data_IF_606051826919
#
_entry.id   IF_606051826919
#
_cell.length_a   1.000
_cell.length_b   1.000
_cell.length_c   1.000
_cell.angle_alpha   90.00
_cell.angle_beta   90.00
_cell.angle_gamma   90.00
#
_symmetry.space_group_name_H-M   'P 1'
#
loop_
_entity.id
_entity.type
_entity.pdbx_description
1 polymer ?
#
# COMPACT_ATOMS: atom_id res chain seq x y z
N UNK A 1 -13.01 -22.06 -5.83
CA UNK A 1 -13.85 -21.29 -4.31
C UNK A 1 -12.90 -19.76 -4.10
N UNK A 2 -12.21 -19.30 -4.67
CA UNK A 2 -11.64 -18.16 -4.82
C UNK A 2 -12.19 -16.90 -5.48
N UNK A 3 -12.85 -17.14 -6.75
CA UNK A 3 -13.40 -16.03 -7.70
C UNK A 3 -14.74 -15.49 -7.05
N UNK A 4 -15.30 -16.31 -6.17
CA UNK A 4 -16.50 -15.97 -5.58
C UNK A 4 -16.20 -14.99 -4.52
N UNK A 5 -15.72 -14.93 -3.33
CA UNK A 5 -15.46 -14.41 -2.52
C UNK A 5 -14.56 -13.01 -3.10
N UNK A 6 -13.96 -13.08 -3.61
CA UNK A 6 -13.07 -11.91 -4.42
C UNK A 6 -14.54 -11.11 -4.87
N UNK A 7 -15.42 -11.23 -6.09
CA UNK A 7 -16.46 -11.29 -6.29
C UNK A 7 -17.16 -10.32 -5.23
N UNK A 8 -17.75 -11.08 -4.01
CA UNK A 8 -18.42 -10.64 -2.77
C UNK A 8 -18.15 -9.65 -2.44
N UNK A 9 -16.23 -9.36 -2.02
CA UNK A 9 -15.76 -8.37 -1.42
C UNK A 9 -15.66 -6.86 -2.15
N UNK A 10 -15.33 -7.06 -3.87
CA UNK A 10 -15.25 -5.99 -4.67
C UNK A 10 -16.79 -5.72 -5.12
N UNK A 11 -18.30 -6.66 -4.77
CA UNK A 11 -19.11 -6.14 -5.02
C UNK A 11 -19.87 -5.13 -3.55
N UNK A 12 -19.28 -5.64 -2.55
CA UNK A 12 -19.31 -5.15 -1.15
C UNK A 12 -18.89 -3.96 -0.87
N UNK A 13 -17.91 -3.51 -1.64
CA UNK A 13 -16.73 -2.14 -1.43
C UNK A 13 -17.40 -1.41 -2.61
N UNK A 14 -18.16 -2.00 -3.54
CA UNK A 14 -19.07 -0.82 -4.66
C UNK A 14 -20.10 -0.23 -4.14
N UNK A 15 -20.39 -1.36 -3.53
CA UNK A 15 -21.89 -1.20 -2.43
C UNK A 15 -21.56 0.25 -1.76
N UNK A 16 -20.56 -0.07 -0.66
CA UNK A 16 -20.07 0.92 -0.35
C UNK A 16 -19.86 2.20 -0.45
N UNK A 17 -19.27 1.63 -1.74
CA UNK A 17 -18.91 3.41 -2.25
C UNK A 17 -19.76 3.93 -3.25
N UNK A 18 -21.20 2.85 -3.81
CA UNK A 18 -22.37 3.54 -4.01
C UNK A 18 -23.40 3.76 -3.02
N UNK A 19 -23.51 3.15 -2.05
CA UNK A 19 -24.48 4.30 -0.63
C UNK A 19 -23.85 5.40 -0.38
N UNK A 20 -22.00 5.38 -0.29
CA UNK A 20 -21.55 6.55 0.01
C UNK A 20 -21.98 7.93 -1.33
N UNK A 21 -21.72 7.59 -2.37
CA UNK A 21 -21.94 8.29 -3.64
C UNK A 21 -23.63 8.85 -3.60
N UNK A 22 -24.44 7.43 -3.45
CA UNK A 22 -26.44 8.32 -3.23
C UNK A 22 -26.48 9.01 -1.78
N UNK A 23 -25.71 9.12 -0.76
CA UNK A 23 -25.35 9.88 0.66
C UNK A 23 -24.73 11.55 0.10
N UNK A 24 -24.43 11.40 -0.57
CA UNK A 24 -23.83 12.64 -0.97
C UNK A 24 -25.06 13.10 -2.58
N UNK A 25 -25.65 12.57 -3.26
CA UNK A 25 -26.32 12.71 -4.20
C UNK A 25 -27.53 13.45 -3.56
N UNK A 26 -28.04 12.89 -2.59
CA UNK A 26 -29.60 13.01 -2.32
C UNK A 26 -29.67 14.74 -1.79
N UNK A 27 -28.95 15.48 -1.95
CA UNK A 27 -28.79 16.85 -1.37
C UNK A 27 -29.08 17.70 -2.63
N UNK A 28 -28.93 17.20 -3.67
CA UNK A 28 -29.20 17.84 -5.16
C UNK A 28 -30.44 17.23 -6.36
N UNK A 29 -31.91 17.60 -5.43
CA UNK A 29 -32.85 17.16 -6.19
C UNK A 29 -32.76 18.03 -7.33
N UNK A 30 -31.64 17.54 -8.67
CA UNK A 30 -31.85 18.12 -9.63
C UNK A 30 -32.95 17.06 -10.92
N UNK A 31 -34.08 17.53 -10.82
CA UNK A 31 -34.94 17.03 -12.25
C UNK A 31 -34.72 17.40 -13.32
N UNK A 32 -34.44 15.82 -14.08
CA UNK A 32 -34.17 15.75 -15.46
C UNK A 32 -35.23 15.84 -16.46
N UNK A 33 -35.68 16.66 -16.60
CA UNK A 33 -36.68 17.28 -17.81
C UNK A 33 -35.93 17.78 -19.15
N UNK A 34 -36.56 17.29 -20.33
CA UNK A 34 -35.93 16.91 -21.80
C UNK A 34 -35.45 18.40 -22.18
N UNK A 35 -34.61 18.50 -22.56
CA UNK A 35 -34.08 20.18 -23.34
C UNK A 35 -34.36 20.30 -24.57
N UNK A 36 -35.60 21.39 -24.96
CA UNK A 36 -35.81 22.45 -25.73
C UNK A 36 -36.56 23.61 -24.69
N UNK A 37 -35.78 24.60 -24.87
CA UNK A 37 -35.88 25.79 -24.40
C UNK A 37 -35.65 27.05 -24.99
N UNK A 38 -36.29 27.75 -25.76
CA UNK A 38 -35.45 29.12 -26.52
C UNK A 38 -35.11 30.32 -25.76
N UNK A 39 -34.08 30.39 -26.02
CA UNK A 39 -32.98 31.74 -25.02
C UNK A 39 -34.45 32.97 -24.46
N UNK A 40 -35.10 32.87 -25.06
CA UNK A 40 -36.35 34.02 -24.35
C UNK A 40 -37.64 33.51 -23.16
N UNK A 41 -37.54 32.35 -22.70
CA UNK A 41 -37.66 31.91 -21.67
C UNK A 41 -36.86 31.45 -20.59
N UNK A 42 -35.64 32.21 -20.60
CA UNK A 42 -34.75 31.98 -19.74
C UNK A 42 -34.81 33.30 -19.20
N UNK A 43 -35.58 34.36 -19.71
CA UNK A 43 -35.10 35.67 -18.94
C UNK A 43 -36.58 36.31 -18.15
N UNK A 44 -37.35 35.50 -18.19
CA UNK A 44 -38.72 35.64 -17.13
C UNK A 44 -38.69 35.02 -15.88
N UNK A 45 -37.70 33.88 -15.95
CA UNK A 45 -37.57 32.95 -14.94
C UNK A 45 -36.69 33.34 -13.60
N UNK A 46 -36.09 34.77 -14.18
CA UNK A 46 -34.46 35.39 -12.89
C UNK A 46 -35.18 36.21 -12.56
N UNK A 47 -36.77 36.93 -12.67
CA UNK A 47 -37.20 38.02 -12.17
C UNK A 47 -37.92 37.99 -10.62
N UNK A 48 -38.26 36.55 -10.58
CA UNK A 48 -39.20 35.94 -9.56
C UNK A 48 -38.54 35.10 -8.32
N UNK A 49 -37.66 35.43 -7.90
CA UNK A 49 -37.74 34.83 -6.87
C UNK A 49 -36.96 35.57 -5.27
N UNK A 50 -37.83 35.94 -4.81
CA UNK A 50 -37.69 36.51 -3.53
C UNK A 50 -37.55 35.34 -2.31
N UNK A 51 -36.22 36.02 -1.55
CA UNK A 51 -35.34 35.34 -0.57
C UNK A 51 -36.31 34.91 0.37
N UNK A 52 -37.15 33.85 0.51
CA UNK A 52 -37.97 33.06 1.22
C UNK A 52 -37.54 32.07 1.89
N UNK A 53 -36.86 31.99 2.98
CA UNK A 53 -36.48 30.57 3.97
C UNK A 53 -36.22 29.31 3.37
N UNK A 54 -34.59 29.37 3.39
CA UNK A 54 -34.31 28.17 3.28
C UNK A 54 -34.11 27.40 4.77
N UNK A 55 -35.11 26.80 4.75
CA UNK A 55 -34.95 25.92 5.88
C UNK A 55 -33.74 25.03 5.81
N UNK A 56 -33.02 25.22 7.03
CA UNK A 56 -31.60 24.54 7.27
C UNK A 56 -31.71 23.44 7.12
N UNK A 57 -31.86 22.38 6.08
CA UNK A 57 -31.84 21.19 6.03
C UNK A 57 -31.24 20.33 7.33
N UNK A 58 -31.64 20.06 8.05
CA UNK A 58 -30.54 19.48 9.43
C UNK A 58 -29.45 18.08 9.33
N UNK A 59 -28.36 18.35 8.41
CA UNK A 59 -27.03 17.52 8.31
C UNK A 59 -28.01 15.72 8.43
N UNK A 60 -28.02 15.12 7.37
CA UNK A 60 -28.50 13.29 8.15
C UNK A 60 -27.43 13.16 9.18
N UNK A 61 -28.45 11.70 10.17
CA UNK A 61 -27.45 11.45 11.22
C UNK A 61 -25.66 10.65 10.60
N UNK A 62 -25.76 10.11 9.36
CA UNK A 62 -24.49 9.95 8.99
C UNK A 62 -23.61 10.74 8.29
N UNK A 63 -23.95 12.30 7.87
CA UNK A 63 -23.29 13.58 7.87
C UNK A 63 -22.78 13.89 9.01
N UNK A 64 -23.29 13.82 9.93
CA UNK A 64 -23.00 14.26 11.35
C UNK A 64 -22.02 13.53 12.07
N UNK A 65 -21.93 12.16 11.78
CA UNK A 65 -21.14 11.16 12.26
C UNK A 65 -19.61 11.33 11.51
N UNK A 66 -20.19 11.37 10.08
CA UNK A 66 -18.51 11.06 9.01
C UNK A 66 -18.03 12.87 9.56
N UNK A 67 -18.83 14.49 9.64
CA UNK A 67 -17.99 14.82 10.15
C UNK A 67 -17.49 14.99 11.46
N UNK A 68 -18.20 14.43 12.64
CA UNK A 68 -17.57 14.30 14.18
C UNK A 68 -15.97 13.13 13.35
N UNK A 69 -16.15 12.24 13.17
CA UNK A 69 -14.92 11.53 12.69
C UNK A 69 -13.81 12.65 11.59
N UNK A 70 -14.55 12.56 10.92
CA UNK A 70 -13.26 13.72 10.34
C UNK A 70 -12.56 14.55 10.98
N UNK A 71 -13.55 15.39 11.49
CA UNK A 71 -12.97 16.83 13.00
C UNK A 71 -12.18 16.03 13.95
N UNK A 72 -12.64 14.88 14.09
CA UNK A 72 -11.57 13.97 14.99
C UNK A 72 -10.10 13.16 15.12
N UNK A 73 -10.38 12.87 13.33
CA UNK A 73 -9.66 12.19 12.92
C UNK A 73 -8.22 13.17 12.51
N UNK A 74 -8.59 14.43 11.39
CA UNK A 74 -8.25 15.24 10.48
C UNK A 74 -7.74 16.37 11.34
N UNK A 75 -8.16 16.54 12.74
CA UNK A 75 -7.48 17.24 13.40
C UNK A 75 -6.15 18.05 13.70
N UNK A 76 -5.36 19.43 13.41
CA UNK A 76 -4.19 19.61 13.01
C UNK A 76 -3.92 21.11 12.94
N UNK A 77 -2.60 21.58 13.65
CA UNK A 77 -2.56 23.07 13.64
C UNK A 77 -2.09 23.73 12.21
N UNK A 78 -3.24 24.20 12.14
CA UNK A 78 -3.18 24.91 10.56
C UNK A 78 -1.97 25.61 10.05
N UNK A 79 -1.07 26.32 11.51
CA UNK A 79 0.11 26.92 11.40
C UNK A 79 1.25 25.74 10.91
N UNK A 80 1.22 24.64 11.07
CA UNK A 80 2.19 23.70 10.48
C UNK A 80 1.35 22.62 9.26
N UNK A 81 0.54 22.24 9.14
CA UNK A 81 -0.45 21.55 8.19
C UNK A 81 -1.67 22.53 7.41
N UNK A 82 -1.59 22.35 6.16
CA UNK A 82 -2.74 22.59 5.10
C UNK A 82 -3.46 21.15 5.17
N UNK A 83 -4.55 20.74 6.15
CA UNK A 83 -5.44 20.17 5.59
C UNK A 83 -6.34 19.90 3.94
N UNK A 84 -6.60 18.63 3.50
CA UNK A 84 -7.09 18.45 2.26
C UNK A 84 -8.63 19.34 2.27
N UNK A 85 -8.65 19.84 1.45
CA UNK A 85 -9.38 21.11 0.91
C UNK A 85 -10.47 20.34 0.08
N UNK A 86 -10.20 18.93 -0.68
CA UNK A 86 -11.02 18.08 -1.32
C UNK A 86 -11.00 16.83 -0.81
N UNK A 87 -12.84 16.27 -1.09
CA UNK A 87 -13.54 15.17 -0.72
C UNK A 87 -12.84 13.91 -1.55
N UNK A 88 -12.51 14.36 -2.64
CA UNK A 88 -12.36 12.88 -3.50
C UNK A 88 -10.51 13.23 -4.61
N UNK A 89 -10.16 12.20 -4.42
CA UNK A 89 -8.48 12.21 -4.91
C UNK A 89 -8.25 10.99 -5.90
N UNK A 90 -7.61 10.92 -7.21
CA UNK A 90 -7.71 10.45 -8.07
C UNK A 90 -5.71 10.41 -8.17
N UNK A 91 -5.45 8.90 -8.23
CA UNK A 91 -3.83 9.25 -8.02
C UNK A 91 -3.40 7.64 -9.14
N UNK A 92 -2.23 7.91 -9.47
CA UNK A 92 -1.51 6.84 -10.71
C UNK A 92 -0.19 6.79 -9.86
N UNK A 93 -0.37 5.75 -9.73
CA UNK A 93 1.00 5.50 -9.25
C UNK A 93 2.32 4.24 -9.79
N UNK A 94 3.32 4.38 -10.69
CA UNK A 94 4.46 3.90 -11.40
C UNK A 94 5.35 3.17 -10.01
N UNK A 95 5.68 2.17 -9.64
CA UNK A 95 6.74 1.77 -8.93
C UNK A 95 7.55 0.42 -9.70
N UNK A 96 8.36 0.49 -8.72
CA UNK A 96 9.18 -0.45 -9.20
C UNK A 96 9.64 -1.10 -7.94
N UNK A 97 9.77 -3.03 -8.27
CA UNK A 97 9.68 -3.49 -6.85
C UNK A 97 10.40 -4.19 -7.53
N UNK A 98 11.90 -4.67 -6.14
CA UNK A 98 12.80 -5.37 -6.44
C UNK A 98 12.49 -6.61 -4.87
N UNK A 99 12.83 -7.43 -5.36
CA UNK A 99 12.80 -8.69 -3.83
C UNK A 99 14.10 -9.78 -3.81
N UNK A 100 14.91 -9.69 -2.96
CA UNK A 100 15.90 -10.22 -2.71
C UNK A 100 15.57 -11.45 -1.54
N UNK A 101 15.77 -12.83 -2.12
CA UNK A 101 15.89 -14.22 -0.90
C UNK A 101 17.31 -14.46 -0.83
N UNK A 102 17.57 -14.51 0.54
CA UNK A 102 19.17 -15.00 1.07
C UNK A 102 18.51 -15.89 1.81
N UNK A 103 19.01 -16.85 1.67
CA UNK A 103 18.77 -18.34 2.22
C UNK A 103 19.98 -18.82 3.09
N UNK A 104 20.13 -19.50 3.75
CA UNK A 104 21.93 -19.42 4.55
C UNK A 104 21.48 -21.39 5.48
N UNK A 105 22.42 -21.85 5.10
CA UNK A 105 22.22 -22.82 6.04
C UNK A 105 23.18 -22.99 7.34
N UNK A 106 22.30 -23.06 8.42
CA UNK A 106 23.27 -23.12 9.48
C UNK A 106 24.18 -24.52 10.11
N UNK A 107 23.88 -25.51 9.12
CA UNK A 107 24.64 -26.86 9.04
C UNK A 107 26.01 -26.98 8.08
N UNK A 108 25.68 -26.61 7.13
CA UNK A 108 26.92 -26.71 6.15
C UNK A 108 27.57 -24.96 5.87
N UNK A 109 27.12 -24.09 6.17
CA UNK A 109 27.67 -22.66 5.75
C UNK A 109 26.74 -22.37 4.35
N UNK A 110 26.35 -23.05 3.56
CA UNK A 110 26.17 -22.93 2.38
C UNK A 110 24.69 -21.69 2.04
N UNK A 111 25.30 -20.95 1.28
CA UNK A 111 24.24 -20.09 0.84
C UNK A 111 23.44 -19.92 -0.45
N UNK A 112 22.32 -19.76 -0.47
CA UNK A 112 21.78 -19.63 -2.10
C UNK A 112 20.89 -17.96 -1.83
N UNK A 113 21.09 -16.76 -2.52
CA UNK A 113 20.14 -15.79 -3.31
C UNK A 113 19.23 -16.07 -4.55
N UNK A 114 18.13 -15.84 -4.15
CA UNK A 114 17.35 -15.30 -5.17
C UNK A 114 16.69 -13.91 -5.13
N UNK A 115 16.46 -13.81 -6.98
CA UNK A 115 16.11 -12.70 -6.63
C UNK A 115 14.90 -12.24 -7.33
N UNK A 116 13.79 -11.44 -7.37
CA UNK A 116 12.83 -11.32 -7.87
C UNK A 116 13.16 -10.73 -9.41
N UNK A 117 12.36 -10.85 -11.04
CA UNK A 117 12.91 -10.13 -12.15
C UNK A 117 12.31 -8.77 -11.61
N UNK A 118 12.91 -8.15 -12.26
CA UNK A 118 12.77 -6.21 -11.77
C UNK A 118 11.17 -6.11 -12.19
N UNK A 119 9.80 -5.91 -11.91
CA UNK A 119 8.95 -5.85 -11.95
C UNK A 119 8.61 -3.98 -12.01
N UNK A 120 7.79 -3.57 -13.38
CA UNK A 120 7.52 -2.12 -13.22
C UNK A 120 5.63 -2.45 -12.89
N UNK A 121 5.40 -1.88 -11.88
CA UNK A 121 3.63 -1.82 -11.68
C UNK A 121 3.03 -0.91 -11.91
N UNK A 122 1.64 -0.51 -12.26
CA UNK A 122 1.25 0.58 -12.72
C UNK A 122 0.03 0.25 -11.89
N UNK A 123 -0.09 1.37 -11.07
CA UNK A 123 -1.39 1.46 -9.83
C UNK A 123 -2.21 2.47 -9.63
N UNK A 124 -3.89 2.41 -9.75
CA UNK A 124 -4.91 3.30 -9.56
C UNK A 124 -5.29 3.49 -8.40
N UNK A 125 -5.24 4.93 -8.02
CA UNK A 125 -5.81 4.75 -6.70
C UNK A 125 -7.14 5.79 -6.22
N UNK A 126 -8.43 5.53 -5.83
CA UNK A 126 -9.28 6.64 -5.19
C UNK A 126 -9.46 6.47 -4.18
N UNK A 127 -9.01 7.99 -3.43
CA UNK A 127 -9.41 8.41 -2.16
C UNK A 127 -11.24 9.21 -2.33
N UNK A 128 -11.88 9.36 -1.31
CA UNK A 128 -12.59 9.52 -0.61
C UNK A 128 -12.59 10.05 0.46
N UNK A 129 -12.42 11.07 1.08
CA UNK A 129 -11.84 12.15 2.49
C UNK A 129 -10.81 11.19 2.96
N UNK A 130 -10.70 10.34 4.43
CA UNK A 130 -9.74 9.41 4.75
C UNK A 130 -9.53 8.05 4.38
N UNK A 131 -10.62 7.51 3.52
CA UNK A 131 -10.62 6.39 3.30
C UNK A 131 -10.00 5.99 1.51
N UNK A 132 -9.36 5.51 1.45
CA UNK A 132 -9.02 4.90 0.03
C UNK A 132 -8.72 3.29 -0.44
N UNK A 133 -8.74 3.44 -1.75
CA UNK A 133 -8.81 2.08 -2.23
C UNK A 133 -7.77 1.99 -3.90
N UNK A 134 -6.88 0.94 -3.91
CA UNK A 134 -5.99 1.15 -5.02
C UNK A 134 -6.10 -0.53 -5.34
N UNK A 135 -6.03 -0.92 -6.68
CA UNK A 135 -5.14 -2.09 -7.65
C UNK A 135 -4.53 -1.64 -8.50
N UNK A 136 -3.36 -2.18 -8.15
CA UNK A 136 -2.06 -2.23 -8.91
C UNK A 136 -1.97 -3.68 -10.48
N UNK A 137 -0.97 -3.28 -11.22
CA UNK A 137 -1.39 -4.52 -11.67
C UNK A 137 0.00 -4.40 -12.84
N UNK A 138 0.80 -5.90 -13.21
CA UNK A 138 1.75 -5.46 -13.45
C UNK A 138 1.91 -5.22 -15.10
N UNK A 139 3.21 -4.05 -15.39
CA UNK A 139 3.16 -3.71 -16.91
C UNK A 139 3.67 -4.69 -17.77
N UNK A 140 4.55 -5.75 -17.32
CA UNK A 140 4.98 -6.81 -17.69
C UNK A 140 3.55 -8.26 -18.29
N UNK A 141 2.41 -8.30 -17.42
CA UNK A 141 1.33 -8.59 -18.19
C UNK A 141 0.97 -8.14 -18.47
N UNK A 142 0.38 -6.76 -18.57
CA UNK A 142 0.24 -5.79 -19.57
C UNK A 142 0.70 -5.83 -21.37
N UNK A 143 1.74 -6.54 -21.60
CA UNK A 143 2.75 -6.32 -22.36
C UNK A 143 3.27 -4.99 -22.85
N UNK A 144 3.25 -4.52 -22.25
CA UNK A 144 4.09 -2.70 -21.98
C UNK A 144 5.59 -3.01 -21.66
N UNK A 145 6.10 -3.50 -21.06
CA UNK A 145 7.56 -3.67 -20.92
C UNK A 145 8.01 -5.21 -21.23
N UNK A 146 9.09 -5.24 -22.06
CA UNK A 146 9.02 -6.72 -22.78
C UNK A 146 9.93 -7.68 -21.34
N UNK A 147 9.47 -8.54 -20.92
CA UNK A 147 9.87 -9.50 -19.99
C UNK A 147 8.54 -10.72 -19.81
N UNK A 148 9.31 -11.42 -19.81
CA UNK A 148 8.46 -12.88 -19.58
C UNK A 148 8.12 -13.27 -18.08
N UNK A 149 6.67 -12.51 -17.88
CA UNK A 149 6.62 -12.85 -16.67
C UNK A 149 5.80 -14.41 -16.36
N UNK A 150 5.83 -15.65 -15.78
CA UNK A 150 5.23 -16.03 -15.57
C UNK A 150 4.24 -16.24 -13.95
N UNK A 151 3.35 -15.52 -14.49
CA UNK A 151 2.46 -15.26 -13.27
C UNK A 151 1.82 -14.14 -13.19
N UNK A 152 0.53 -13.51 -12.94
CA UNK A 152 -0.07 -12.43 -12.77
C UNK A 152 0.55 -11.82 -11.17
N UNK A 153 0.93 -10.65 -11.03
CA UNK A 153 1.14 -9.98 -9.87
C UNK A 153 0.24 -9.00 -9.97
N UNK A 154 -0.81 -9.18 -8.63
CA UNK A 154 -1.76 -8.14 -8.54
C UNK A 154 -1.40 -7.86 -7.11
N UNK A 155 -1.39 -6.18 -6.83
CA UNK A 155 -2.05 -5.83 -5.44
C UNK A 155 -3.17 -4.88 -5.33
N UNK A 156 -3.99 -5.51 -4.50
CA UNK A 156 -4.62 -4.29 -3.80
C UNK A 156 -4.77 -4.06 -2.45
N UNK A 157 -4.94 -2.39 -2.41
CA UNK A 157 -5.22 -2.55 -0.86
C UNK A 157 -6.48 -1.15 -0.58
N UNK A 158 -6.65 -1.07 0.37
CA UNK A 158 -7.84 -0.49 1.07
C UNK A 158 -6.76 0.57 2.39
N UNK A 159 -7.22 1.91 2.51
CA UNK A 159 -5.61 2.68 2.89
C UNK A 159 -7.13 3.62 3.51
N UNK A 160 -6.25 3.90 5.06
CA UNK A 160 -7.15 4.93 5.68
C UNK A 160 -5.85 5.69 6.02
N UNK A 161 -5.91 7.21 5.43
CA UNK A 161 -4.98 8.23 6.08
C UNK A 161 -5.68 9.35 6.69
N UNK A 162 -5.00 9.33 7.91
CA UNK A 162 -6.13 10.24 9.20
C UNK A 162 -4.77 11.22 9.52
N UNK A 163 -4.93 12.25 10.47
CA UNK A 163 -3.45 12.87 11.13
C UNK A 163 -3.42 12.39 11.99
N UNK A 164 -3.76 11.45 12.65
CA UNK A 164 -3.90 10.64 13.91
C UNK A 164 -2.78 9.51 13.51
N UNK A 165 -3.84 8.43 12.91
CA UNK A 165 -2.71 7.16 12.26
C UNK A 165 -2.89 7.18 10.91
N UNK A 166 -2.34 6.19 10.26
CA UNK A 166 -2.38 5.87 9.14
C UNK A 166 -2.98 4.02 9.21
N UNK A 167 -3.26 3.67 8.28
CA UNK A 167 -3.80 1.99 8.57
C UNK A 167 -3.98 1.59 7.24
N UNK A 168 -3.70 0.58 6.69
CA UNK A 168 -3.43 -0.31 5.54
C UNK A 168 -4.14 -1.74 5.69
N UNK A 169 -4.82 -2.34 4.62
CA UNK A 169 -5.07 -3.64 4.45
C UNK A 169 -4.57 -3.90 3.25
N UNK A 170 -3.55 -4.89 2.87
CA UNK A 170 -3.38 -5.08 1.52
C UNK A 170 -2.64 -6.67 1.60
N UNK A 171 -2.90 -7.09 -0.31
CA UNK A 171 -3.10 -8.70 -0.54
C UNK A 171 -2.16 -8.46 -1.78
N UNK A 172 -1.32 -9.16 -1.94
CA UNK A 172 -0.10 -9.36 -2.88
C UNK A 172 0.11 -10.55 -2.92
N UNK A 173 0.11 -11.03 -4.78
CA UNK A 173 0.49 -11.77 -5.13
C UNK A 173 2.10 -11.74 -6.13
N UNK A 174 3.30 -12.16 -6.12
CA UNK A 174 4.09 -11.70 -6.22
C UNK A 174 4.92 -12.36 -7.98
N UNK A 175 3.74 -13.60 -8.51
CA UNK A 175 4.50 -14.06 -9.32
C UNK A 175 5.51 -14.94 -9.51
N UNK A 176 5.66 -15.89 -10.74
CA UNK A 176 6.75 -16.51 -10.75
C UNK A 176 7.93 -16.12 -11.44
N UNK A 177 8.06 -15.64 -11.37
CA UNK A 177 9.53 -14.39 -12.24
C UNK A 177 10.71 -14.19 -11.02
N UNK A 178 11.97 -15.09 -10.86
CA UNK A 178 13.00 -15.03 -10.51
C UNK A 178 14.24 -15.24 -11.26
N UNK A 179 15.48 -14.96 -10.90
CA UNK A 179 16.51 -15.29 -10.57
C UNK A 179 17.62 -16.15 -9.64
N UNK A 180 18.48 -16.84 -9.89
CA UNK A 180 19.79 -17.23 -8.62
C UNK A 180 20.75 -16.40 -9.53
N UNK A 181 20.97 -15.60 -8.07
CA UNK A 181 22.12 -14.70 -8.05
C UNK A 181 23.35 -15.37 -7.87
N UNK A 182 23.36 -16.28 -6.75
CA UNK A 182 24.10 -16.65 -6.34
C UNK A 182 23.88 -17.86 -5.05
N UNK A 183 25.03 -18.76 -5.72
CA UNK A 183 24.86 -20.39 -4.93
C UNK A 183 26.27 -20.46 -4.44
N UNK A 184 26.56 -20.69 -2.78
CA UNK A 184 27.59 -21.17 -2.70
C UNK A 184 28.21 -22.35 -3.16
N UNK A 185 29.79 -22.24 -3.73
CA UNK A 185 30.16 -23.76 -4.24
C UNK A 185 29.93 -23.97 -5.82
N UNK A 186 28.79 -22.77 -6.38
CA UNK A 186 28.45 -23.17 -7.69
C UNK A 186 29.65 -21.63 -8.57
N UNK A 187 30.22 -22.30 -9.72
CA UNK A 187 29.90 -21.07 -10.47
C UNK A 187 28.93 -20.68 -11.73
N UNK A 188 28.21 -19.90 -11.54
CA UNK A 188 26.87 -19.26 -12.42
C UNK A 188 27.27 -18.73 -13.49
N UNK A 189 29.00 -18.46 -13.64
CA UNK A 189 29.37 -17.63 -14.87
C UNK A 189 28.57 -18.56 -16.14
N UNK A 190 28.20 -17.48 -17.27
CA UNK A 190 27.44 -18.14 -18.53
C UNK A 190 26.22 -19.25 -18.59
N UNK A 191 25.74 -19.12 -16.96
CA UNK A 191 24.46 -20.85 -16.78
C UNK A 191 23.26 -19.81 -17.15
N UNK A 192 22.49 -20.27 -17.54
CA UNK A 192 21.22 -20.10 -16.98
C UNK A 192 20.56 -20.21 -15.67
N UNK A 193 20.04 -18.91 -15.39
CA UNK A 193 19.80 -18.50 -14.15
C UNK A 193 18.33 -18.62 -13.68
N UNK A 194 17.49 -18.48 -14.75
CA UNK A 194 16.75 -18.48 -14.40
C UNK A 194 15.56 -19.23 -13.69
N UNK A 195 14.39 -18.95 -12.53
CA UNK A 195 14.41 -19.79 -11.79
C UNK A 195 12.64 -19.30 -11.76
N UNK A 196 11.36 -20.32 -12.11
CA UNK A 196 10.63 -20.18 -12.04
C UNK A 196 9.22 -20.70 -11.16
N UNK A 197 10.20 -21.14 -10.08
CA UNK A 197 9.32 -21.68 -8.96
C UNK A 197 9.29 -21.56 -8.00
N UNK A 198 9.08 -19.64 -7.87
CA UNK A 198 9.48 -19.26 -6.47
C UNK A 198 8.05 -18.83 -7.04
N UNK A 199 6.93 -18.60 -5.85
CA UNK A 199 5.17 -18.14 -5.82
C UNK A 199 5.18 -17.91 -4.42
N UNK A 200 5.09 -16.63 -4.38
CA UNK A 200 4.82 -15.82 -2.70
C UNK A 200 3.57 -15.14 -2.84
N UNK A 201 2.65 -15.29 -2.20
CA UNK A 201 1.63 -14.74 -1.55
C UNK A 201 1.88 -13.91 -0.14
N UNK A 202 1.11 -12.97 0.06
CA UNK A 202 0.95 -11.95 0.79
C UNK A 202 -0.53 -11.24 1.36
N UNK A 203 -0.77 -11.35 2.65
CA UNK A 203 -2.02 -10.36 2.35
C UNK A 203 -1.57 -10.11 4.18
N UNK A 204 -1.86 -8.37 4.46
CA UNK A 204 -1.62 -7.96 5.60
C UNK A 204 -2.42 -6.87 6.28
N UNK A 205 -1.60 -6.57 7.19
CA UNK A 205 -2.68 -5.18 7.96
C UNK A 205 -1.60 -4.52 8.60
N UNK A 206 -1.25 -3.06 8.02
CA UNK A 206 -0.42 -2.44 9.33
C UNK A 206 -1.02 -0.99 9.57
N UNK A 207 -0.90 -0.48 10.60
CA UNK A 207 -1.21 0.91 11.41
C UNK A 207 -0.84 1.38 12.15
N UNK A 208 0.19 2.58 11.93
CA UNK A 208 0.94 3.35 12.79
C UNK A 208 -0.25 4.58 12.83
N UNK A 209 0.70 4.81 14.54
CA UNK A 209 -0.07 6.22 15.27
C UNK A 209 1.19 7.18 15.52
N UNK A 210 0.99 8.52 15.37
CA UNK A 210 1.47 9.82 15.30
C UNK A 210 1.16 10.03 16.61
N UNK A 211 2.74 10.57 17.43
CA UNK A 211 2.42 11.62 18.68
C UNK A 211 2.22 12.77 18.78
N UNK A 212 3.15 13.01 17.33
CA UNK A 212 2.71 14.60 17.51
C UNK A 212 1.97 15.11 15.86
N UNK A 213 0.56 14.32 16.21
CA UNK A 213 -0.08 14.23 15.19
C UNK A 213 -0.76 15.49 14.85
N UNK A 214 -0.97 16.43 15.82
CA UNK A 214 -1.75 17.96 15.70
C UNK A 214 -0.74 18.45 14.46
N UNK A 215 0.95 18.32 14.37
CA UNK A 215 1.70 19.38 13.49
C UNK A 215 2.48 18.39 12.23
N UNK A 216 2.91 17.16 12.84
CA UNK A 216 3.45 16.18 12.08
C UNK A 216 2.60 15.70 10.85
N UNK A 217 2.25 15.57 9.58
CA UNK A 217 1.11 14.96 8.81
C UNK A 217 1.88 13.79 8.09
N UNK A 218 1.37 12.80 8.42
CA UNK A 218 2.15 11.84 7.66
C UNK A 218 1.40 11.51 5.66
N UNK A 219 -0.12 12.05 5.96
CA UNK A 219 -0.85 11.94 4.73
C UNK A 219 -0.14 12.75 3.93
N UNK A 220 0.87 14.02 4.47
CA UNK A 220 1.92 14.77 3.72
C UNK A 220 3.24 14.06 3.20
N UNK A 221 3.18 13.19 4.10
CA UNK A 221 4.75 12.74 3.94
C UNK A 221 4.82 12.07 2.82
N UNK A 222 3.75 10.92 2.89
CA UNK A 222 3.69 9.23 1.77
C UNK A 222 2.08 8.91 1.52
N UNK A 223 1.23 10.36 1.52
CA UNK A 223 -0.13 9.77 0.70
C UNK A 223 -0.83 11.33 -0.24
N UNK A 224 0.38 12.22 -0.51
CA UNK A 224 -0.30 13.51 -0.73
C UNK A 224 -1.40 14.56 -0.47
N UNK A 225 -2.36 13.93 0.81
CA UNK A 225 -3.28 14.44 1.21
C UNK A 225 -4.00 15.13 2.05
N UNK A 226 -2.65 16.22 1.97
CA UNK A 226 -2.30 17.16 3.26
C UNK A 226 -1.48 17.84 2.43
N UNK A 227 -0.74 19.31 3.35
CA UNK A 227 -0.12 20.00 3.01
C UNK A 227 1.34 20.35 4.34
N UNK A 228 2.38 19.97 4.11
CA UNK A 228 3.09 20.05 5.42
C UNK A 228 3.48 21.73 5.64
N UNK A 229 3.37 22.74 6.40
CA UNK A 229 4.05 24.16 5.97
C UNK A 229 5.31 24.19 6.65
N UNK A 230 5.72 23.58 7.66
CA UNK A 230 6.40 23.77 8.72
C UNK A 230 6.92 22.67 8.88
N UNK A 231 8.46 22.38 8.94
CA UNK A 231 9.38 21.01 9.44
C UNK A 231 8.86 20.82 10.54
N UNK A 232 8.93 19.31 10.77
CA UNK A 232 8.43 18.98 12.37
C UNK A 232 8.93 17.56 12.23
N UNK A 233 8.94 16.78 13.15
CA UNK A 233 8.79 14.86 13.56
C UNK A 233 8.11 14.50 14.51
N UNK A 234 7.72 13.64 14.63
CA UNK A 234 6.98 13.10 15.15
C UNK A 234 7.75 11.35 15.57
N UNK A 235 7.67 11.36 17.01
CA UNK A 235 7.63 9.19 17.16
C UNK A 235 6.50 8.73 17.08
N UNK A 236 6.52 7.77 16.52
CA UNK A 236 5.30 6.96 15.86
C UNK A 236 5.26 5.51 16.56
N UNK A 237 4.55 4.57 16.65
CA UNK A 237 4.09 3.25 17.00
C UNK A 237 3.30 2.72 16.09
N UNK A 238 3.36 1.64 15.59
CA UNK A 238 2.97 0.82 14.48
C UNK A 238 2.95 -0.27 15.34
N UNK A 239 1.73 -1.55 14.28
CA UNK A 239 1.56 -2.34 14.44
C UNK A 239 1.23 -2.77 13.33
N UNK A 240 2.13 -4.48 13.05
CA UNK A 240 1.65 -5.10 11.42
C UNK A 240 1.49 -6.11 11.73
N UNK A 241 0.62 -7.22 10.92
CA UNK A 241 -0.06 -8.24 10.74
C UNK A 241 0.59 -8.73 9.24
N UNK A 242 0.84 -9.80 9.16
CA UNK A 242 1.63 -10.34 7.75
C UNK A 242 1.28 -11.75 7.82
N UNK A 243 0.47 -12.45 6.67
CA UNK A 243 0.22 -14.20 6.66
C UNK A 243 1.11 -13.55 4.98
N UNK A 244 2.18 -14.45 5.05
CA UNK A 244 2.69 -14.83 3.95
C UNK A 244 2.91 -16.19 3.56
N UNK A 245 2.93 -16.61 2.55
CA UNK A 245 2.91 -18.15 1.84
C UNK A 245 3.78 -18.00 0.95
N UNK A 246 5.26 -19.09 0.76
CA UNK A 246 6.31 -18.98 -0.32
C UNK A 246 6.27 -20.20 -0.70
N UNK A 247 6.20 -20.68 -1.98
CA UNK A 247 6.47 -21.80 -2.14
C UNK A 247 7.40 -21.73 -3.61
N UNK A 248 8.13 -23.10 -3.18
CA UNK A 248 9.30 -23.09 -3.49
C UNK A 248 9.29 -24.49 -4.48
N UNK A 249 9.07 -24.26 -6.16
CA UNK A 249 8.96 -25.57 -6.98
C UNK A 249 10.60 -26.25 -7.07
N UNK A 250 11.21 -27.34 -6.29
CA UNK A 250 12.45 -27.44 -6.70
C UNK A 250 12.51 -28.00 -8.42
N UNK A 251 11.37 -28.23 -8.90
CA UNK A 251 11.57 -29.30 -10.26
C UNK A 251 11.71 -28.47 -11.38
N UNK A 252 11.30 -26.83 -11.23
CA UNK A 252 12.07 -25.47 -11.77
C UNK A 252 13.36 -25.07 -11.46
N UNK A 253 14.29 -26.04 -10.93
CA UNK A 253 15.71 -25.43 -10.61
C UNK A 253 16.35 -25.80 -11.67
N UNK A 254 17.54 -25.35 -12.07
CA UNK A 254 18.21 -25.26 -13.31
C UNK A 254 18.89 -27.23 -13.38
N UNK A 255 18.77 -27.30 -14.24
CA UNK A 255 19.07 -29.30 -14.14
C UNK A 255 20.67 -29.38 -13.24
N UNK A 256 21.75 -28.46 -13.48
CA UNK A 256 23.19 -28.54 -13.04
C UNK A 256 22.42 -28.17 -11.59
N UNK A 257 21.68 -28.03 -10.89
CA UNK A 257 21.67 -27.19 -9.13
C UNK A 257 20.65 -28.61 -8.88
N UNK A 258 20.00 -28.87 -9.33
CA UNK A 258 18.47 -29.44 -8.94
C UNK A 258 19.30 -30.85 -8.25
N UNK A 259 20.27 -31.56 -8.66
CA UNK A 259 20.84 -32.48 -7.97
C UNK A 259 21.67 -32.76 -6.70
N UNK A 260 22.34 -31.17 -7.11
CA UNK A 260 23.93 -30.95 -6.37
C UNK A 260 23.73 -29.98 -5.25
N UNK A 261 22.77 -29.19 -4.99
CA UNK A 261 22.35 -28.44 -4.41
C UNK A 261 22.05 -28.93 -2.84
N UNK A 262 22.81 -28.14 -1.79
CA UNK A 262 22.31 -28.27 -0.36
C UNK A 262 20.83 -28.67 -0.34
N UNK A 263 20.55 -29.40 0.24
CA UNK A 263 18.73 -29.75 0.40
C UNK A 263 18.64 -28.97 1.51
N UNK A 264 19.39 -28.36 2.20
CA UNK A 264 18.76 -27.47 3.63
C UNK A 264 18.80 -26.75 3.02
N UNK A 265 18.89 -25.92 2.04
CA UNK A 265 18.64 -24.49 1.25
C UNK A 265 16.94 -24.98 0.72
N UNK A 266 16.68 -25.95 0.56
CA UNK A 266 15.52 -26.11 -0.26
C UNK A 266 14.13 -26.36 0.85
N UNK A 267 12.96 -25.86 0.00
CA UNK A 267 11.99 -26.13 0.85
C UNK A 267 10.50 -26.32 -0.03
N UNK A 268 9.57 -26.68 0.23
CA UNK A 268 8.62 -26.87 -0.27
C UNK A 268 7.50 -25.51 -0.26
N UNK A 269 7.48 -25.69 1.27
CA UNK A 269 6.29 -24.18 1.35
C UNK A 269 6.90 -23.67 2.65
N UNK A 270 6.89 -22.20 2.48
CA UNK A 270 7.09 -21.68 4.06
C UNK A 270 5.76 -20.93 3.94
N UNK A 271 5.18 -21.57 5.18
CA UNK A 271 3.54 -20.52 5.62
C UNK A 271 4.17 -19.92 7.05
N UNK A 272 3.77 -18.59 6.79
CA UNK A 272 4.09 -17.90 8.16
C UNK A 272 3.05 -16.83 8.57
N UNK A 273 2.43 -16.49 9.71
CA UNK A 273 1.53 -15.34 10.56
C UNK A 273 3.18 -14.27 11.50
N UNK A 274 2.64 -13.68 10.94
CA UNK A 274 3.77 -12.29 11.85
C UNK A 274 3.10 -11.25 12.15
N UNK A 275 3.06 -11.07 13.49
CA UNK A 275 2.73 -10.14 14.41
C UNK A 275 4.03 -9.52 14.83
N UNK A 276 3.94 -7.84 14.89
CA UNK A 276 4.90 -7.21 14.57
C UNK A 276 5.10 -5.99 15.45
N UNK A 277 5.32 -5.21 16.44
CA UNK A 277 5.40 -3.60 17.21
C UNK A 277 6.31 -3.02 16.41
N UNK A 278 6.12 -2.16 15.97
CA UNK A 278 7.61 -1.07 15.91
C UNK A 278 7.79 0.01 16.58
N UNK A 279 8.38 0.86 17.13
CA UNK A 279 8.77 2.45 17.46
C UNK A 279 9.68 2.75 16.48
N UNK A 280 9.39 3.93 16.10
CA UNK A 280 9.85 4.97 15.23
C UNK A 280 10.15 6.68 15.23
N UNK A 281 10.82 7.05 14.39
CA UNK A 281 10.53 8.52 14.22
C UNK A 281 10.64 8.87 12.89
N UNK A 282 10.07 9.80 12.94
CA UNK A 282 9.60 10.47 11.21
C UNK A 282 9.76 12.04 11.33
N UNK A 283 10.12 12.33 10.16
CA UNK A 283 10.91 13.64 9.88
C UNK A 283 10.41 14.37 8.92
N UNK A 284 9.76 15.31 8.80
CA UNK A 284 8.66 16.06 7.67
C UNK A 284 10.09 17.56 7.26
N UNK A 285 10.68 17.44 6.48
CA UNK A 285 11.29 18.36 6.00
C UNK A 285 10.86 19.33 4.79
N UNK A 286 10.39 20.73 5.48
CA UNK A 286 9.96 21.22 4.60
C UNK A 286 11.11 22.31 3.67
N UNK A 287 11.21 22.11 2.57
CA UNK A 287 12.22 22.86 1.48
C UNK A 287 11.78 24.46 0.79
N UNK A 288 10.43 24.34 0.07
CA UNK A 288 9.60 25.39 -0.18
C UNK A 288 7.95 25.43 -0.09
N UNK A 289 7.27 26.49 -0.75
CA UNK A 289 6.14 26.55 -0.33
C UNK A 289 5.69 25.32 -0.43
N UNK A 290 6.05 24.61 -1.92
CA UNK A 290 4.60 23.12 -2.02
C UNK A 290 5.73 21.99 -2.06
N UNK A 291 7.14 21.86 -1.71
CA UNK A 291 7.98 20.82 -1.79
C UNK A 291 8.15 20.47 -0.20
N UNK A 292 8.03 18.97 -0.11
CA UNK A 292 8.59 17.88 1.03
C UNK A 292 9.06 17.06 0.31
N UNK A 293 10.13 17.14 1.81
CA UNK A 293 11.45 15.68 1.50
C UNK A 293 10.83 14.92 3.14
N UNK A 294 10.55 14.01 3.40
CA UNK A 294 10.12 13.30 4.61
C UNK A 294 11.14 12.13 4.59
N UNK A 295 11.17 11.58 5.71
CA UNK A 295 12.22 10.32 6.30
C UNK A 295 11.48 9.88 7.26
N UNK A 296 11.07 8.17 7.64
CA UNK A 296 10.65 7.64 8.67
C UNK A 296 11.64 6.29 8.87
N UNK A 297 11.74 5.98 9.97
CA UNK A 297 12.54 4.99 10.24
C UNK A 297 11.83 4.16 11.49
N UNK A 298 11.64 2.78 10.82
CA UNK A 298 10.77 2.06 11.83
C UNK A 298 11.54 0.66 12.10
N UNK A 299 11.89 0.65 13.31
CA UNK A 299 12.58 -0.77 13.45
C UNK A 299 11.05 -1.59 14.32
N UNK A 300 11.35 -2.93 13.85
CA UNK A 300 10.12 -3.78 14.67
C UNK A 300 10.69 -5.07 14.87
N UNK A 301 9.64 -5.18 16.30
CA UNK A 301 9.85 -6.18 16.80
C UNK A 301 8.73 -7.17 16.78
N UNK A 302 8.57 -8.82 16.34
CA UNK A 302 8.24 -9.36 15.76
C UNK A 302 7.54 -10.68 16.50
N UNK A 303 6.75 -11.43 16.53
CA UNK A 303 6.24 -12.60 17.01
C UNK A 303 5.86 -13.25 15.74
N UNK A 304 6.81 -14.25 15.44
CA UNK A 304 6.45 -15.37 14.09
C UNK A 304 5.77 -16.23 14.56
N UNK A 305 5.20 -17.28 13.69
CA UNK A 305 4.76 -18.70 13.99
C UNK A 305 4.55 -19.13 12.27
N UNK A 306 5.28 -19.97 12.14
CA UNK A 306 5.61 -20.83 10.67
C UNK A 306 5.40 -22.45 10.73
N UNK A 307 4.95 -22.31 9.75
CA UNK A 307 4.90 -23.94 9.67
C UNK A 307 5.70 -24.22 8.18
N UNK A 308 6.36 -25.18 8.46
CA UNK A 308 7.30 -25.52 7.19
C UNK A 308 7.28 -26.66 7.16
N UNK A 309 7.19 -27.53 5.64
CA UNK A 309 6.97 -28.79 5.08
C UNK A 309 8.84 -28.73 4.20
N UNK A 310 9.20 -29.41 5.34
CA UNK A 310 10.42 -29.66 4.41
C UNK A 310 10.44 -30.98 3.05
N UNK A 311 11.72 -30.53 2.58
CA UNK A 311 11.45 -31.67 1.13
C UNK A 311 11.73 -33.47 1.06
N UNK A 312 11.84 -33.53 2.69
CA UNK A 312 12.19 -34.72 2.56
C UNK A 312 11.36 -35.63 3.58
N UNK A 313 10.60 -35.31 4.34
CA UNK A 313 9.62 -35.36 5.20
C UNK A 313 8.33 -34.50 5.74
N UNK A 314 7.08 -34.95 5.35
CA UNK A 314 5.97 -34.35 5.69
C UNK A 314 6.37 -33.54 7.20
N UNK A 315 6.98 -33.19 7.59
CA UNK A 315 7.51 -32.74 9.47
C UNK A 315 6.87 -31.66 9.63
N UNK A 316 5.71 -31.43 9.60
CA UNK A 316 4.82 -29.72 10.33
C UNK A 316 5.73 -29.28 11.27
N UNK A 317 6.66 -28.71 11.23
CA UNK A 317 7.55 -28.47 12.25
C UNK A 317 6.42 -26.75 12.58
N UNK A 318 5.82 -26.68 13.58
CA UNK A 318 5.61 -25.72 14.39
C UNK A 318 6.69 -24.57 15.15
N UNK A 319 7.21 -23.31 14.42
CA UNK A 319 8.34 -22.45 14.68
C UNK A 319 8.10 -21.37 15.41
N UNK A 320 8.10 -20.35 16.66
CA UNK A 320 7.99 -20.02 16.96
C UNK A 320 9.42 -19.21 17.19
N UNK A 321 9.34 -18.05 16.15
CA UNK A 321 10.44 -17.19 16.45
C UNK A 321 10.68 -15.45 16.79
N UNK A 322 11.27 -15.05 17.44
CA UNK A 322 11.53 -13.31 17.93
C UNK A 322 11.92 -13.17 15.73
N UNK A 323 11.08 -12.43 15.54
CA UNK A 323 11.39 -11.50 14.22
C UNK A 323 12.06 -10.00 14.67
N UNK A 324 12.84 -9.57 13.88
CA UNK A 324 13.72 -8.20 13.77
C UNK A 324 13.20 -7.96 12.15
N UNK A 325 12.52 -6.46 12.37
CA UNK A 325 12.60 -6.45 10.54
C UNK A 325 12.77 -4.48 11.16
N UNK A 326 13.21 -3.99 9.77
CA UNK A 326 13.50 -2.56 9.29
C UNK A 326 12.27 -2.28 8.01
N UNK A 327 11.50 -1.18 8.62
CA UNK A 327 10.84 -0.70 7.79
C UNK A 327 11.80 1.10 7.35
N UNK A 328 12.27 1.22 6.32
CA UNK A 328 12.64 2.27 6.51
C UNK A 328 11.84 3.07 4.94
N UNK A 329 11.61 4.69 4.84
CA UNK A 329 10.77 5.09 4.22
C UNK A 329 11.47 6.36 3.67
N UNK A 330 11.50 6.81 2.23
CA UNK A 330 11.83 8.19 2.20
C UNK A 330 11.09 8.76 0.85
N UNK A 331 10.67 10.04 1.05
CA UNK A 331 9.90 10.76 0.19
C UNK A 331 10.40 12.26 -0.31
N UNK A 332 9.83 12.46 -1.57
CA UNK A 332 9.91 13.33 -1.98
C UNK A 332 8.17 14.17 -2.57
N UNK A 333 8.16 14.93 -2.36
CA UNK A 333 6.69 15.39 -2.52
C UNK A 333 6.74 16.89 -3.36
N UNK A 334 5.58 17.27 -4.24
CA UNK A 334 5.11 18.75 -4.08
C UNK A 334 3.84 18.20 -4.33
N UNK A 335 3.17 19.35 -3.84
CA UNK A 335 1.94 19.66 -3.65
C UNK A 335 0.87 20.82 -3.55
N UNK A 336 0.61 20.95 -4.68
CA UNK A 336 0.10 22.61 -4.57
C UNK A 336 -1.52 22.50 -4.19
N UNK A 337 -1.85 21.58 -3.49
CA UNK A 337 -3.15 21.11 -2.89
C UNK A 337 -4.14 20.48 -4.44
N UNK A 338 -3.94 20.96 -5.66
CA UNK A 338 -4.62 20.46 -6.39
C UNK A 338 -4.40 19.65 -6.97
N UNK A 339 -3.16 19.95 -7.32
CA UNK A 339 -2.61 18.65 -8.23
C UNK A 339 -1.23 18.30 -7.56
N UNK A 340 -0.65 17.17 -7.46
CA UNK A 340 0.70 17.05 -6.45
C UNK A 340 1.39 15.80 -7.51
N UNK A 341 2.74 15.57 -7.21
CA UNK A 341 3.81 14.34 -7.57
C UNK A 341 4.60 14.20 -6.51
N UNK A 342 4.71 12.94 -6.87
CA UNK A 342 5.94 12.25 -5.51
C UNK A 342 6.62 11.74 -6.10
N UNK A 343 7.66 11.18 -5.37
CA UNK A 343 8.55 9.90 -5.35
C UNK A 343 8.95 9.48 -3.72
N UNK A 344 8.71 7.90 -3.70
CA UNK A 344 9.02 7.51 -2.45
C UNK A 344 9.63 6.01 -2.62
N UNK A 345 10.45 6.15 -1.68
CA UNK A 345 11.01 4.43 -1.65
C UNK A 345 11.30 4.14 -0.10
N UNK A 346 10.76 2.46 -0.50
CA UNK A 346 10.86 2.24 0.87
C UNK A 346 11.59 0.83 0.89
N UNK A 347 11.82 0.47 1.82
CA UNK A 347 13.21 -0.82 1.74
C UNK A 347 12.33 -1.48 3.27
N UNK A 348 12.34 -2.06 3.02
CA UNK A 348 11.77 -3.47 3.97
C UNK A 348 12.73 -4.80 4.35
N UNK A 349 13.13 -5.27 5.54
CA UNK A 349 14.01 -6.11 5.43
C UNK A 349 13.14 -7.01 7.05
N UNK A 350 12.72 -8.21 6.12
CA UNK A 350 12.48 -9.50 7.40
C UNK A 350 13.32 -10.40 7.36
N UNK A 351 13.87 -10.53 8.62
CA UNK A 351 15.01 -11.86 8.95
C UNK A 351 14.37 -12.93 9.64
N UNK A 352 14.33 -14.50 9.18
CA UNK A 352 13.79 -15.22 9.81
C UNK A 352 14.94 -16.43 9.84
N UNK A 353 15.41 -16.98 11.07
CA UNK A 353 16.50 -17.36 11.82
C UNK A 353 15.50 -19.40 12.13
N UNK A 354 16.00 -20.12 11.95
CA UNK A 354 15.78 -21.38 12.54
C UNK A 354 16.88 -22.35 12.82
N UNK A 355 17.01 -22.87 13.33
CA UNK A 355 18.08 -23.70 13.95
C UNK A 355 19.22 -24.15 12.93
N UNK A 356 18.53 -24.85 11.59
CA UNK A 356 19.54 -25.14 10.77
C UNK A 356 19.20 -23.91 9.07
N UNK A 357 18.35 -23.26 9.17
CA UNK A 357 18.01 -22.44 8.31
C UNK A 357 18.02 -21.05 8.54
N UNK A 358 18.07 -20.00 7.85
CA UNK A 358 18.29 -18.04 7.91
C UNK A 358 17.49 -17.92 6.40
N UNK A 359 16.07 -17.02 6.57
CA UNK A 359 16.13 -16.21 5.88
C UNK A 359 15.89 -15.08 5.41
N UNK A 360 16.47 -14.33 4.84
CA UNK A 360 16.43 -13.31 4.83
C UNK A 360 15.49 -12.63 3.77
N UNK A 361 14.54 -12.34 4.03
CA UNK A 361 13.84 -11.14 3.25
C UNK A 361 13.76 -9.60 2.40
N UNK A 362 13.96 -9.10 1.67
CA UNK A 362 14.59 -7.93 1.48
C UNK A 362 13.82 -7.44 0.53
N UNK A 363 13.32 -6.42 0.86
CA UNK A 363 12.56 -5.99 -0.85
C UNK A 363 12.39 -4.54 -0.79
N UNK A 364 12.72 -3.75 -1.97
CA UNK A 364 12.89 -2.34 -2.30
C UNK A 364 11.76 -2.23 -3.04
N UNK A 365 11.69 -0.66 -2.45
CA UNK A 365 10.41 -0.19 -3.72
C UNK A 365 10.20 1.24 -3.90
N UNK A 366 10.86 1.94 -5.09
CA UNK A 366 10.97 3.01 -5.83
C UNK A 366 9.43 3.51 -6.34
N UNK A 367 8.55 4.04 -5.92
CA UNK A 367 7.05 4.97 -6.63
C UNK A 367 7.27 5.92 -6.53
N UNK A 368 6.69 6.26 -7.48
CA UNK A 368 6.19 7.87 -8.31
C UNK A 368 4.69 7.58 -8.67
N UNK A 369 4.08 9.11 -7.98
CA UNK A 369 3.44 9.06 -7.40
C UNK A 369 2.58 10.52 -8.23
N UNK A 370 1.73 10.75 -9.00
CA UNK A 370 0.93 11.79 -9.90
C UNK A 370 -0.72 11.85 -9.25
N UNK A 371 -1.06 13.10 -8.84
CA UNK A 371 -2.38 12.91 -8.53
C UNK A 371 -2.90 13.93 -8.46
N UNK A 372 -4.42 14.25 -8.62
CA UNK A 372 -5.25 15.46 -8.81
C UNK A 372 -6.31 14.97 -7.75
N UNK A 373 -6.86 16.37 -7.08
CA UNK A 373 -7.53 16.43 -6.38
C UNK A 373 -8.86 16.98 -6.60
N UNK A 374 -10.05 16.45 -6.57
CA UNK A 374 -11.23 17.47 -7.21
C UNK A 374 -12.17 17.35 -5.96
N UNK A 375 -13.53 17.87 -6.40
CA UNK A 375 -14.98 17.72 -5.70
C UNK A 375 -14.32 18.27 -4.03
N UNK A 376 -14.78 20.10 -4.28
CA UNK A 376 -14.47 20.70 -2.98
C UNK A 376 -15.26 19.96 -1.74
N UNK A 377 -14.87 19.84 -0.13
CA UNK A 377 -15.60 20.06 0.76
C UNK A 377 -16.67 21.25 1.10
N UNK A 378 -18.03 21.18 1.01
CA UNK A 378 -18.81 22.14 1.49
C UNK A 378 -18.22 22.75 2.71
N UNK A 379 -17.50 24.17 2.74
CA UNK A 379 -17.45 24.90 3.67
C UNK A 379 -18.50 25.09 5.14
N UNK A 380 -18.10 24.46 6.12
CA UNK A 380 -19.11 24.96 7.25
C UNK A 380 -19.55 25.96 6.98
N UNK A 381 -21.13 27.05 6.95
CA UNK A 381 -21.19 28.38 7.09
C UNK A 381 -20.84 28.56 8.75
N UNK A 382 -20.50 29.36 8.55
CA UNK A 382 -19.93 29.85 9.90
C UNK A 382 -21.38 30.66 10.26
#
# INVERSE_FOLDING_TARGET
>A
MTNQVEKRFFYTLLAITCVFMQATASNDSIHSMPMELSADSMQSLMTEQSPESAAACKPSLLTRVMSGMEKFFMGCDTNYVTPQKYQMTAQLELSFWHDYYFMRSSVTGNSMTIQSDPSGILGGYVYYSILGYGVVWNLNDLGILAGKTNGTSMRQSVVIHTAKFFAEYYKFNSGKGAEIENVSEFDLTGRDRTFRGLDSNCDGFSAVYMFNNKRFSWPAAFGANAVQRKSCGSWSIGFQYNHQRINMDKDALPDYLRNDIDSTLLFNNVDYHDYSVSIGYNYNCVLGRNVLLAASVMPNIGYRRSNITEAQEEKHSILNNLATDLNLRLSRFWNNTKVFSGLIFELHTYDYRKDKFGLTNTYGTLKYMLGFNFWKKPQPRL
#
